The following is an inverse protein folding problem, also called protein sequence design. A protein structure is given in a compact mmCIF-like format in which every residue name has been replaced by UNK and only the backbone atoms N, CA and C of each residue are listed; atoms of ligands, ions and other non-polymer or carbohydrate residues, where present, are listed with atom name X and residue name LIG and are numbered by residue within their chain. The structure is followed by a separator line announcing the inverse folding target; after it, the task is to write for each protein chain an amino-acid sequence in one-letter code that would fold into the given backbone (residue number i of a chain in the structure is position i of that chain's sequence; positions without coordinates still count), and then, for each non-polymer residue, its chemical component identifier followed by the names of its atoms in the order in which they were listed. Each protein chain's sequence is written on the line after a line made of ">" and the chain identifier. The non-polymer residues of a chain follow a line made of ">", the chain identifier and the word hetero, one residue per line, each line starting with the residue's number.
data_IF_259675969949
#
_entry.id   IF_259675969949
#
_cell.length_a   1.000
_cell.length_b   1.000
_cell.length_c   1.000
_cell.angle_alpha   90.00
_cell.angle_beta   90.00
_cell.angle_gamma   90.00
#
_symmetry.space_group_name_H-M   'P 1'
#
loop_
_entity.id
_entity.type
_entity.pdbx_description
1 polymer ?
#
# COMPACT_ATOMS: atom_id res chain seq x y z
N UNK A 1 98.80 59.45 16.70
CA UNK A 1 99.63 58.72 17.94
C UNK A 1 98.63 58.87 18.95
N UNK A 2 97.70 57.92 19.19
CA UNK A 2 98.01 56.69 19.57
C UNK A 2 96.56 55.57 19.18
N UNK A 3 96.78 54.69 19.04
CA UNK A 3 97.10 53.33 18.67
C UNK A 3 96.19 52.27 19.98
N UNK A 4 95.02 52.05 19.23
CA UNK A 4 94.93 50.16 19.58
C UNK A 4 94.89 49.64 20.90
N UNK A 5 93.89 49.02 20.74
CA UNK A 5 93.90 47.50 21.36
C UNK A 5 92.08 47.22 22.24
N UNK A 6 91.28 46.77 21.54
CA UNK A 6 90.92 45.50 21.06
C UNK A 6 90.77 44.40 22.44
N UNK A 7 90.12 43.67 22.60
CA UNK A 7 90.04 42.50 22.58
C UNK A 7 89.01 41.80 23.42
N UNK A 8 87.43 41.02 23.20
CA UNK A 8 87.16 40.16 23.36
C UNK A 8 86.14 39.74 24.67
N UNK A 9 84.61 39.43 24.51
CA UNK A 9 83.97 38.48 23.70
C UNK A 9 82.66 37.86 24.08
N UNK A 10 81.74 38.27 22.87
CA UNK A 10 80.93 37.12 22.85
C UNK A 10 79.61 36.63 24.25
N UNK A 11 78.59 35.88 23.54
CA UNK A 11 77.27 36.71 22.17
C UNK A 11 75.70 36.37 22.78
N UNK A 12 74.94 36.77 21.64
CA UNK A 12 73.74 35.51 21.19
C UNK A 12 72.95 36.94 20.32
N UNK A 13 73.61 36.46 18.54
CA UNK A 13 72.90 35.51 18.26
C UNK A 13 71.88 35.59 16.97
N UNK A 14 72.53 36.10 15.84
CA UNK A 14 71.84 36.47 14.73
C UNK A 14 70.64 35.31 14.31
N UNK A 15 70.22 35.88 13.31
CA UNK A 15 69.37 35.34 12.30
C UNK A 15 68.36 34.35 12.49
N UNK A 16 66.86 34.50 11.97
CA UNK A 16 66.36 33.93 10.90
C UNK A 16 65.42 35.11 10.33
N UNK A 17 65.04 34.99 9.42
CA UNK A 17 65.24 34.01 8.33
C UNK A 17 63.65 34.13 7.23
N UNK A 18 63.47 34.96 6.40
CA UNK A 18 62.17 35.12 5.41
C UNK A 18 61.63 33.48 5.25
N UNK A 19 60.70 33.34 5.97
CA UNK A 19 59.86 32.20 5.54
C UNK A 19 58.33 32.85 5.32
N UNK A 20 57.31 32.73 4.51
CA UNK A 20 56.37 33.15 4.34
C UNK A 20 55.00 32.93 5.54
N UNK A 21 55.02 34.23 5.83
CA UNK A 21 53.55 33.98 7.15
C UNK A 21 52.39 34.14 6.37
N UNK A 22 51.92 33.11 6.06
CA UNK A 22 50.43 32.72 6.54
C UNK A 22 49.97 33.11 8.08
N UNK A 23 49.40 34.75 7.88
CA UNK A 23 49.14 35.22 8.84
C UNK A 23 48.20 34.63 9.46
N UNK A 24 48.29 33.65 10.82
CA UNK A 24 47.43 32.85 11.17
C UNK A 24 46.03 33.92 11.73
N UNK A 25 45.19 33.56 11.18
CA UNK A 25 43.85 33.94 10.91
C UNK A 25 43.57 33.76 12.41
N UNK A 26 43.01 35.17 13.35
CA UNK A 26 42.78 34.82 14.87
C UNK A 26 41.58 33.95 14.64
N UNK A 27 41.57 33.46 16.12
CA UNK A 27 40.10 32.86 16.40
C UNK A 27 38.73 33.14 16.25
N UNK A 28 38.77 34.44 16.40
CA UNK A 28 37.43 35.19 15.39
C UNK A 28 36.86 35.80 14.57
N UNK A 29 38.06 35.57 13.56
CA UNK A 29 38.27 35.46 12.25
C UNK A 29 38.03 34.49 11.43
N UNK A 30 38.27 33.26 12.20
CA UNK A 30 37.74 31.60 12.08
C UNK A 30 36.47 31.24 12.61
N UNK A 31 35.76 32.08 12.72
CA UNK A 31 34.79 31.63 13.64
C UNK A 31 33.72 32.71 12.83
N UNK A 32 34.39 33.61 12.53
CA UNK A 32 33.60 34.50 11.53
C UNK A 32 33.74 33.98 10.28
N UNK A 33 34.57 33.46 9.63
CA UNK A 33 34.54 32.57 8.15
C UNK A 33 33.29 31.10 8.32
N UNK A 34 33.70 30.52 9.66
CA UNK A 34 32.26 29.40 9.47
C UNK A 34 31.11 29.71 9.46
N UNK A 35 30.85 30.61 10.85
CA UNK A 35 29.51 31.46 10.13
C UNK A 35 29.16 31.63 8.77
N UNK A 36 29.88 32.42 7.89
CA UNK A 36 29.71 32.57 6.89
C UNK A 36 29.70 31.78 5.83
N UNK A 37 30.78 30.35 6.18
CA UNK A 37 30.44 29.24 5.10
C UNK A 37 29.15 28.35 5.65
N UNK A 38 28.78 28.30 6.35
CA UNK A 38 27.58 27.50 7.43
C UNK A 38 26.36 28.64 6.21
N UNK A 39 26.39 30.18 6.40
CA UNK A 39 25.21 31.00 5.71
C UNK A 39 25.46 30.45 4.11
N UNK A 40 25.98 30.52 3.45
CA UNK A 40 26.93 29.85 2.21
C UNK A 40 26.27 29.01 1.90
N UNK A 41 26.27 27.63 2.31
CA UNK A 41 25.50 26.14 2.65
C UNK A 41 24.39 26.39 2.64
N UNK A 42 23.72 27.20 3.52
CA UNK A 42 22.29 27.26 3.53
C UNK A 42 21.32 28.34 2.61
N UNK A 43 21.75 28.88 1.82
CA UNK A 43 21.75 29.77 0.58
C UNK A 43 22.25 28.85 -0.05
N UNK A 44 22.88 28.04 -0.76
CA UNK A 44 22.83 27.13 -2.09
C UNK A 44 22.27 25.75 -1.69
N UNK A 45 21.76 25.42 -0.29
CA UNK A 45 20.67 24.73 0.02
C UNK A 45 19.41 24.94 -0.18
N UNK A 46 19.05 26.11 0.00
CA UNK A 46 17.89 26.62 -0.72
C UNK A 46 17.88 26.66 -2.11
N UNK A 47 19.03 27.30 -2.81
CA UNK A 47 19.05 27.20 -4.32
C UNK A 47 18.44 26.05 -4.89
N UNK A 48 19.34 24.50 -4.13
CA UNK A 48 19.12 23.26 -5.19
C UNK A 48 18.44 22.94 -4.76
N UNK A 49 17.53 23.32 -4.12
CA UNK A 49 15.99 22.45 -3.26
C UNK A 49 14.97 23.10 -4.16
N UNK A 50 15.11 24.70 -4.77
CA UNK A 50 14.60 25.06 -5.37
C UNK A 50 14.69 24.43 -7.37
N UNK A 51 15.85 24.66 -7.56
CA UNK A 51 15.92 23.84 -8.81
C UNK A 51 14.86 22.20 -9.25
N UNK A 52 16.00 21.45 -7.90
CA UNK A 52 15.03 20.55 -7.75
C UNK A 52 13.48 20.17 -7.91
N UNK A 53 13.01 21.14 -7.90
CA UNK A 53 11.14 21.48 -7.92
C UNK A 53 10.69 21.39 -9.46
N UNK A 54 11.67 21.58 -10.19
CA UNK A 54 11.47 21.70 -11.62
C UNK A 54 11.76 20.46 -12.56
N UNK A 55 10.62 20.10 -13.24
CA UNK A 55 10.60 19.39 -13.98
C UNK A 55 9.62 18.41 -14.10
N UNK A 56 9.24 17.12 -14.55
CA UNK A 56 8.39 15.87 -14.53
C UNK A 56 7.93 15.30 -13.08
N UNK A 57 6.92 14.40 -12.97
CA UNK A 57 7.08 13.81 -11.60
C UNK A 57 8.24 12.90 -11.08
N UNK A 58 7.95 12.32 -12.20
CA UNK A 58 9.31 11.37 -12.23
C UNK A 58 10.79 11.73 -11.97
N UNK A 59 10.92 12.89 -12.85
CA UNK A 59 12.24 13.87 -12.63
C UNK A 59 12.95 14.38 -11.54
N UNK A 60 11.51 15.32 -10.79
CA UNK A 60 11.64 15.53 -9.63
C UNK A 60 11.88 14.21 -8.28
N UNK A 61 11.63 13.26 -8.40
CA UNK A 61 11.63 12.23 -7.18
C UNK A 61 13.52 12.47 -7.42
N UNK A 62 13.88 12.25 -8.58
CA UNK A 62 15.13 11.58 -8.44
C UNK A 62 16.21 12.50 -8.54
N UNK A 63 15.56 13.93 -9.01
CA UNK A 63 16.59 14.74 -8.73
C UNK A 63 16.84 15.84 -7.62
N UNK A 64 15.60 15.23 -6.46
CA UNK A 64 15.32 15.50 -5.04
C UNK A 64 16.44 14.90 -4.35
N UNK A 65 15.89 13.35 -4.59
CA UNK A 65 17.14 12.70 -4.42
C UNK A 65 18.31 12.85 -4.48
N UNK A 66 18.67 13.02 -5.56
CA UNK A 66 20.33 13.42 -5.62
C UNK A 66 20.44 15.10 -5.23
N UNK A 67 19.92 15.76 -4.92
CA UNK A 67 20.50 16.93 -4.19
C UNK A 67 20.41 16.69 -2.60
N UNK A 68 19.41 15.55 -2.09
CA UNK A 68 19.07 15.57 -0.81
C UNK A 68 20.67 14.58 -0.18
N UNK A 69 21.43 13.51 -0.90
CA UNK A 69 22.55 12.96 -0.82
C UNK A 69 23.41 14.26 -0.78
N UNK A 70 23.58 15.13 -2.02
CA UNK A 70 24.47 16.28 -2.36
C UNK A 70 24.29 17.13 -1.02
N UNK A 71 23.31 17.53 -0.51
CA UNK A 71 23.61 18.53 0.70
C UNK A 71 24.23 18.18 1.89
N UNK A 72 23.52 16.43 2.05
CA UNK A 72 24.10 15.54 2.99
C UNK A 72 25.46 15.82 3.21
N UNK A 73 26.46 15.29 1.89
CA UNK A 73 27.42 15.28 1.60
C UNK A 73 28.60 16.42 1.36
N UNK A 74 27.59 17.44 1.70
CA UNK A 74 28.45 19.03 1.55
C UNK A 74 28.62 19.20 3.15
N UNK A 75 27.50 19.49 3.87
CA UNK A 75 27.33 19.84 4.72
C UNK A 75 28.44 18.85 6.06
N UNK A 76 28.79 17.55 6.01
CA UNK A 76 29.24 16.91 6.51
C UNK A 76 30.85 17.30 6.37
N UNK A 77 31.12 17.29 5.01
CA UNK A 77 32.63 17.91 4.91
C UNK A 77 32.72 19.10 5.37
N UNK A 78 31.65 19.88 5.45
CA UNK A 78 31.98 21.49 5.58
C UNK A 78 32.59 21.17 7.44
N UNK A 79 31.86 20.19 7.98
CA UNK A 79 31.95 20.14 10.10
C UNK A 79 32.91 19.61 10.34
N UNK A 80 33.13 18.54 9.08
CA UNK A 80 34.44 17.75 9.30
C UNK A 80 35.53 19.04 8.88
N UNK A 81 35.79 19.76 8.26
CA UNK A 81 36.58 20.91 8.33
C UNK A 81 36.96 21.72 9.24
N UNK A 82 35.83 22.21 9.78
CA UNK A 82 35.19 23.02 10.61
C UNK A 82 36.35 22.74 12.13
N UNK A 83 35.44 21.47 12.57
CA UNK A 83 36.10 20.43 13.54
C UNK A 83 37.95 19.83 13.45
N UNK A 84 37.76 19.92 11.95
CA UNK A 84 39.65 19.49 12.15
C UNK A 84 40.68 21.04 12.56
N UNK A 85 40.19 22.13 11.98
CA UNK A 85 40.49 23.65 12.06
C UNK A 85 40.39 23.62 13.40
N UNK A 86 39.60 23.63 14.30
CA UNK A 86 39.32 23.83 15.58
C UNK A 86 40.10 23.02 16.59
N UNK A 87 40.26 21.50 16.01
CA UNK A 87 40.98 20.61 16.71
C UNK A 87 42.32 20.90 16.61
N UNK A 88 43.27 21.39 15.46
CA UNK A 88 44.29 21.82 14.93
C UNK A 88 44.98 22.92 15.82
N UNK A 89 43.79 23.82 16.06
CA UNK A 89 44.12 24.76 17.20
C UNK A 89 44.45 24.67 18.63
N UNK A 90 43.99 22.89 18.76
CA UNK A 90 44.48 22.53 20.31
C UNK A 90 43.66 22.57 21.06
N UNK A 91 42.18 22.87 20.91
CA UNK A 91 40.74 22.89 21.02
C UNK A 91 40.14 21.41 21.10
N UNK A 92 40.75 20.43 21.95
CA UNK A 92 40.43 19.54 22.52
C UNK A 92 39.17 19.95 23.56
N UNK A 93 37.90 19.48 23.58
CA UNK A 93 36.76 19.88 24.30
C UNK A 93 36.76 19.37 25.78
N UNK A 94 37.43 20.44 26.27
CA UNK A 94 37.55 20.44 27.95
C UNK A 94 37.19 21.57 28.34
N UNK A 95 35.71 21.81 27.96
CA UNK A 95 35.25 22.26 29.47
C UNK A 95 33.71 22.37 28.30
N UNK A 96 32.46 21.45 28.60
CA UNK A 96 31.37 20.95 28.46
C UNK A 96 30.21 22.45 28.41
N UNK A 97 30.80 23.21 29.34
CA UNK A 97 29.94 24.78 29.19
C UNK A 97 29.72 25.52 28.85
N UNK A 98 30.70 26.11 27.31
CA UNK A 98 30.78 27.33 26.79
C UNK A 98 30.75 26.94 25.58
N UNK A 99 30.26 25.86 25.06
CA UNK A 99 30.40 24.91 23.71
C UNK A 99 28.95 25.22 23.77
N UNK A 100 28.30 25.00 25.31
CA UNK A 100 26.76 25.43 25.05
C UNK A 100 26.54 26.88 24.55
N UNK A 101 27.31 27.70 24.98
CA UNK A 101 26.90 28.94 24.97
C UNK A 101 26.99 29.83 23.80
N UNK A 102 27.93 29.09 23.09
CA UNK A 102 28.58 29.55 21.79
C UNK A 102 27.11 28.86 20.70
N UNK A 103 26.89 27.60 21.04
CA UNK A 103 25.82 27.44 20.49
C UNK A 103 24.35 27.50 20.61
N UNK A 104 24.06 28.21 21.52
CA UNK A 104 23.14 28.96 22.11
C UNK A 104 23.16 30.37 21.46
N UNK A 105 24.28 30.94 21.61
CA UNK A 105 24.37 32.49 20.67
C UNK A 105 24.26 32.38 18.97
N UNK A 106 24.77 31.22 18.38
CA UNK A 106 24.52 30.85 17.08
C UNK A 106 23.17 30.53 17.18
N UNK A 107 22.93 29.78 17.73
CA UNK A 107 21.15 29.31 17.34
C UNK A 107 20.24 31.03 17.49
N UNK A 108 20.60 31.67 18.63
CA UNK A 108 20.23 32.72 18.96
C UNK A 108 19.73 33.62 17.76
N UNK A 109 21.31 34.16 16.81
CA UNK A 109 21.99 34.41 15.52
C UNK A 109 21.38 34.01 14.26
N UNK A 110 20.66 32.57 14.75
CA UNK A 110 20.41 31.83 13.74
C UNK A 110 18.42 31.45 13.96
N UNK A 111 18.09 32.58 14.35
CA UNK A 111 16.56 32.74 15.35
C UNK A 111 15.71 31.46 15.88
N UNK A 112 16.57 30.43 16.29
CA UNK A 112 15.58 29.66 16.92
C UNK A 112 16.45 29.75 18.69
N UNK A 113 14.81 30.57 19.08
CA UNK A 113 14.98 31.06 20.49
C UNK A 113 14.73 29.42 21.37
N UNK A 114 15.44 29.46 22.40
CA UNK A 114 15.40 28.83 23.49
C UNK A 114 14.86 28.90 24.46
N UNK A 115 13.40 28.70 25.16
CA UNK A 115 13.38 29.07 26.41
C UNK A 115 12.98 27.83 27.01
N UNK A 116 13.82 27.66 28.15
CA UNK A 116 13.48 26.77 29.34
C UNK A 116 12.78 27.12 30.43
N UNK A 117 11.12 26.72 30.02
CA UNK A 117 10.79 26.08 30.97
C UNK A 117 9.27 25.98 30.89
N UNK A 118 8.86 24.55 31.71
CA UNK A 118 7.91 23.99 31.33
C UNK A 118 6.26 24.86 31.48
N UNK A 119 5.78 25.80 30.33
CA UNK A 119 4.88 26.18 29.92
C UNK A 119 4.32 25.44 28.58
N UNK A 120 2.76 25.07 28.82
CA UNK A 120 2.29 24.10 27.57
C UNK A 120 2.18 25.09 26.02
N UNK A 121 3.59 24.86 25.01
CA UNK A 121 3.75 25.57 24.26
C UNK A 121 2.64 25.45 22.93
N UNK A 122 1.56 26.24 23.10
CA UNK A 122 0.93 26.22 22.45
C UNK A 122 0.78 26.22 20.84
N UNK A 123 0.55 24.85 20.25
CA UNK A 123 1.21 24.65 19.12
C UNK A 123 0.80 26.36 18.15
N UNK A 124 1.75 26.32 17.11
CA UNK A 124 1.85 27.38 16.36
C UNK A 124 0.64 27.53 15.34
N UNK A 125 0.23 28.82 14.49
CA UNK A 125 -0.69 28.94 14.24
C UNK A 125 -0.68 27.88 13.10
N UNK A 126 0.38 27.85 12.38
CA UNK A 126 1.01 26.69 11.29
C UNK A 126 0.30 25.03 11.65
N UNK A 127 1.04 25.24 12.73
CA UNK A 127 0.56 23.62 13.17
C UNK A 127 -0.50 23.18 13.43
N UNK A 128 -1.22 23.56 14.19
CA UNK A 128 -2.80 23.99 14.61
C UNK A 128 -3.75 23.81 12.92
N UNK A 129 -3.23 24.79 11.77
CA UNK A 129 -3.82 24.57 10.32
C UNK A 129 -3.30 23.12 9.96
N UNK A 130 -2.18 22.64 10.01
CA UNK A 130 -1.80 21.63 9.49
C UNK A 130 -2.85 20.36 10.00
N UNK A 131 -3.12 20.80 11.42
CA UNK A 131 -3.76 19.49 12.32
C UNK A 131 -4.91 19.28 11.59
N UNK A 132 -5.74 20.64 11.83
CA UNK A 132 -7.12 21.04 11.13
C UNK A 132 -7.26 20.32 9.85
N UNK A 133 -6.18 20.43 9.28
CA UNK A 133 -6.05 19.70 7.64
C UNK A 133 -6.45 18.19 7.86
N UNK A 134 -5.20 17.65 8.42
CA UNK A 134 -5.00 16.50 8.74
C UNK A 134 -6.35 15.97 9.25
N UNK A 135 -6.82 16.52 10.47
CA UNK A 135 -8.36 15.85 10.85
C UNK A 135 -9.38 16.13 10.05
N UNK A 136 -9.66 17.20 8.97
CA UNK A 136 -10.56 17.12 8.22
C UNK A 136 -10.31 16.13 7.00
N UNK A 137 -9.04 15.59 7.02
CA UNK A 137 -8.93 14.52 5.60
C UNK A 137 -9.51 13.33 6.35
N UNK A 138 -8.97 13.08 7.27
CA UNK A 138 -8.95 12.17 8.11
C UNK A 138 -10.62 11.61 8.37
N UNK A 139 -11.51 12.50 8.71
CA UNK A 139 -12.93 12.76 8.99
C UNK A 139 -13.82 12.37 7.35
N UNK A 140 -12.67 12.83 6.53
CA UNK A 140 -13.05 12.96 5.36
C UNK A 140 -13.32 11.40 4.57
N UNK A 141 -11.84 11.06 4.62
CA UNK A 141 -11.46 9.27 4.30
C UNK A 141 -12.52 8.36 5.19
N UNK A 142 -12.60 8.51 6.46
CA UNK A 142 -13.31 7.91 7.35
C UNK A 142 -15.43 7.84 6.99
N UNK A 143 -15.40 9.68 6.62
CA UNK A 143 -16.72 9.54 5.60
C UNK A 143 -17.19 8.39 4.49
N UNK A 144 -15.85 8.15 3.39
CA UNK A 144 -15.77 7.68 2.37
C UNK A 144 -15.92 6.16 2.81
N UNK A 145 -14.74 5.82 3.71
CA UNK A 145 -15.00 4.58 4.28
C UNK A 145 -15.97 3.79 4.69
N UNK A 146 -16.76 4.41 5.57
CA UNK A 146 -18.25 4.17 5.88
C UNK A 146 -19.09 3.99 4.61
N UNK A 147 -19.43 5.43 3.81
CA UNK A 147 -19.91 5.02 2.93
C UNK A 147 -19.89 3.79 1.92
N UNK A 148 -18.69 3.29 1.75
CA UNK A 148 -18.23 2.24 1.28
C UNK A 148 -18.88 1.17 1.96
N UNK A 149 -18.18 1.23 3.36
CA UNK A 149 -18.40 -0.01 3.92
C UNK A 149 -20.52 -0.87 4.04
N UNK A 150 -21.22 0.78 3.62
CA UNK A 150 -22.80 0.77 4.32
C UNK A 150 -23.29 0.51 2.43
N UNK A 151 -22.48 0.57 1.32
CA UNK A 151 -22.90 -0.91 0.19
C UNK A 151 -22.96 -2.17 0.02
N UNK A 152 -23.68 -2.63 0.55
CA UNK A 152 -24.25 -4.27 0.64
C UNK A 152 -23.94 -4.47 -0.88
N UNK A 153 -23.10 -5.26 -1.16
CA UNK A 153 -23.50 -5.79 -2.52
C UNK A 153 -24.94 -6.44 -2.75
N UNK A 154 -25.53 -6.86 -4.57
CA UNK A 154 -26.50 -7.16 -4.69
C UNK A 154 -26.46 -8.37 -4.54
N UNK A 155 -24.95 -9.45 -4.63
CA UNK A 155 -24.46 -10.36 -4.41
C UNK A 155 -24.50 -11.00 -3.29
N UNK A 156 -24.41 -10.11 -2.48
CA UNK A 156 -24.06 -10.58 -0.73
C UNK A 156 -25.40 -10.64 -0.32
N UNK A 157 -26.25 -9.56 -0.45
CA UNK A 157 -27.99 -10.16 -0.41
C UNK A 157 -28.89 -11.01 -0.82
N UNK A 158 -28.15 -11.33 -1.98
CA UNK A 158 -28.79 -12.80 -2.66
C UNK A 158 -28.19 -13.96 -2.31
N UNK A 159 -27.10 -13.96 -1.81
CA UNK A 159 -26.63 -15.18 -1.24
C UNK A 159 -26.65 -15.18 -0.06
N UNK A 160 -27.11 -14.37 0.95
CA UNK A 160 -27.46 -14.45 2.78
C UNK A 160 -28.93 -14.96 2.38
N UNK A 161 -29.56 -14.68 1.43
CA UNK A 161 -31.20 -14.88 1.33
C UNK A 161 -31.31 -16.52 0.79
N UNK A 162 -30.82 -16.97 -0.24
CA UNK A 162 -30.64 -17.98 -0.70
C UNK A 162 -30.15 -18.96 0.55
N UNK A 163 -29.20 -19.04 1.28
CA UNK A 163 -28.51 -19.68 2.62
C UNK A 163 -29.15 -19.68 3.09
N UNK A 164 -30.11 -17.83 3.80
CA UNK A 164 -31.41 -18.47 5.05
C UNK A 164 -33.05 -19.87 4.25
N UNK A 165 -32.88 -19.74 2.77
CA UNK A 165 -33.43 -20.85 2.57
C UNK A 165 -32.97 -22.08 2.77
N UNK A 166 -31.97 -22.54 1.98
CA UNK A 166 -31.09 -23.88 1.62
C UNK A 166 -30.90 -24.31 3.25
N UNK A 167 -30.81 -23.41 4.11
CA UNK A 167 -30.19 -24.32 5.58
C UNK A 167 -30.76 -24.98 5.97
N UNK A 168 -31.83 -24.35 6.23
CA UNK A 168 -33.29 -25.39 7.42
C UNK A 168 -33.87 -26.95 6.09
N UNK A 169 -33.27 -26.47 5.16
CA UNK A 169 -33.32 -27.87 4.61
C UNK A 169 -32.20 -29.14 4.24
N UNK A 170 -31.07 -28.61 4.97
CA UNK A 170 -29.92 -28.90 5.33
C UNK A 170 -28.93 -29.25 3.71
N UNK A 171 -29.14 -28.37 2.93
CA UNK A 171 -28.84 -28.17 1.47
C UNK A 171 -27.86 -26.56 1.32
N UNK A 172 -26.75 -26.54 0.66
CA UNK A 172 -25.95 -25.96 0.47
C UNK A 172 -25.28 -25.50 -0.81
N UNK A 173 -24.51 -24.38 -1.26
CA UNK A 173 -24.56 -24.03 -2.69
C UNK A 173 -23.01 -24.47 -2.57
N UNK A 174 -22.78 -25.17 -3.61
CA UNK A 174 -21.58 -25.88 -4.91
C UNK A 174 -21.52 -24.98 -5.92
N UNK A 175 -20.65 -24.06 -5.36
CA UNK A 175 -20.15 -23.07 -6.92
C UNK A 175 -19.10 -23.96 -8.20
N UNK A 176 -19.73 -23.89 -8.76
CA UNK A 176 -19.63 -23.67 -10.63
C UNK A 176 -19.19 -22.84 -10.87
N UNK A 177 -18.11 -22.77 -12.05
CA UNK A 177 -17.51 -22.34 -12.58
C UNK A 177 -18.07 -20.95 -13.65
N UNK A 178 -17.91 -19.66 -13.15
CA UNK A 178 -18.55 -18.61 -14.34
C UNK A 178 -18.66 -18.63 -15.63
N UNK A 179 -19.24 -19.38 -16.20
CA UNK A 179 -18.67 -19.65 -17.71
C UNK A 179 -19.94 -19.56 -18.37
N UNK A 180 -20.57 -19.68 -19.67
CA UNK A 180 -21.70 -19.29 -20.37
C UNK A 180 -22.05 -20.62 -20.11
N UNK A 181 -21.66 -21.90 -19.73
CA UNK A 181 -21.72 -23.15 -19.51
C UNK A 181 -22.39 -23.63 -18.24
N UNK A 182 -22.35 -22.34 -17.36
CA UNK A 182 -22.73 -23.02 -15.63
C UNK A 182 -23.90 -23.69 -15.80
N UNK A 183 -25.17 -23.43 -16.38
CA UNK A 183 -26.17 -24.03 -16.20
C UNK A 183 -26.00 -25.80 -16.50
N UNK A 184 -25.22 -25.99 -17.42
CA UNK A 184 -25.00 -27.33 -17.93
C UNK A 184 -24.09 -28.54 -16.93
N UNK A 185 -22.89 -27.52 -16.34
CA UNK A 185 -21.79 -27.87 -15.57
C UNK A 185 -22.66 -28.30 -14.48
N UNK A 186 -23.76 -27.61 -13.87
CA UNK A 186 -24.34 -27.47 -12.37
C UNK A 186 -25.30 -28.45 -12.80
N UNK A 187 -26.03 -29.03 -13.42
CA UNK A 187 -27.03 -30.26 -13.96
C UNK A 187 -25.67 -31.36 -13.68
N UNK A 188 -24.78 -31.46 -14.68
CA UNK A 188 -23.64 -32.65 -14.53
C UNK A 188 -23.29 -33.02 -13.27
N UNK A 189 -23.05 -32.25 -12.37
CA UNK A 189 -22.25 -32.38 -10.84
C UNK A 189 -23.58 -32.65 -10.29
N UNK A 190 -24.81 -32.07 -10.30
CA UNK A 190 -25.77 -32.56 -9.57
C UNK A 190 -26.14 -34.88 -9.87
N UNK A 191 -26.33 -34.68 -11.32
CA UNK A 191 -26.04 -35.87 -12.37
C UNK A 191 -24.97 -37.08 -11.82
N UNK A 192 -24.10 -36.64 -11.18
CA UNK A 192 -22.90 -37.10 -10.44
C UNK A 192 -22.64 -37.70 -9.14
N UNK A 193 -23.26 -36.68 -8.36
CA UNK A 193 -23.63 -36.52 -6.86
C UNK A 193 -24.86 -38.14 -6.87
N UNK A 194 -26.32 -38.15 -7.83
CA UNK A 194 -27.32 -38.61 -7.98
C UNK A 194 -26.77 -39.84 -8.27
N UNK A 195 -25.91 -40.44 -9.20
CA UNK A 195 -25.35 -41.89 -9.65
C UNK A 195 -24.44 -43.13 -9.04
N UNK A 196 -24.48 -42.95 -7.67
CA UNK A 196 -23.94 -43.56 -6.49
C UNK A 196 -23.23 -44.85 -6.80
N UNK A 197 -22.94 -45.38 -8.22
CA UNK A 197 -22.76 -46.60 -8.70
C UNK A 197 -22.08 -47.10 -9.84
N UNK A 198 -21.12 -47.45 -10.17
CA UNK A 198 -19.63 -46.86 -11.39
C UNK A 198 -20.92 -47.32 -12.58
N UNK A 199 -21.17 -47.81 -12.63
CA UNK A 199 -21.35 -48.44 -14.77
C UNK A 199 -22.33 -47.92 -15.33
N UNK A 200 -23.86 -47.22 -14.67
CA UNK A 200 -24.95 -46.53 -15.65
C UNK A 200 -24.34 -45.32 -15.88
N UNK A 201 -23.66 -44.53 -14.61
CA UNK A 201 -23.00 -42.87 -14.57
C UNK A 201 -22.48 -42.92 -15.89
N UNK A 202 -21.41 -43.70 -16.06
CA UNK A 202 -20.54 -43.11 -17.69
C UNK A 202 -21.68 -42.64 -18.76
N UNK A 203 -22.31 -43.53 -19.25
CA UNK A 203 -23.92 -43.11 -20.23
C UNK A 203 -24.39 -42.13 -20.08
N UNK A 204 -24.45 -41.70 -18.65
CA UNK A 204 -25.51 -40.65 -18.71
C UNK A 204 -24.76 -39.08 -18.95
N UNK A 205 -23.91 -39.35 -18.03
CA UNK A 205 -22.74 -38.26 -18.11
C UNK A 205 -22.18 -38.36 -19.32
N UNK A 206 -21.83 -39.32 -19.88
CA UNK A 206 -21.50 -39.10 -21.20
C UNK A 206 -22.62 -38.62 -22.66
N UNK A 207 -24.07 -39.30 -22.30
CA UNK A 207 -24.56 -38.76 -22.84
C UNK A 207 -25.03 -37.16 -23.00
N UNK A 208 -24.72 -36.67 -21.50
CA UNK A 208 -24.95 -35.11 -21.03
C UNK A 208 -23.92 -34.13 -22.17
N UNK A 209 -22.85 -35.10 -21.63
CA UNK A 209 -21.05 -34.39 -21.89
C UNK A 209 -21.22 -34.43 -24.05
N UNK A 210 -21.87 -35.26 -24.38
CA UNK A 210 -22.48 -34.70 -25.95
C UNK A 210 -23.31 -33.71 -26.10
N UNK A 211 -24.26 -33.67 -25.32
CA UNK A 211 -25.11 -33.07 -25.07
C UNK A 211 -24.82 -31.29 -25.11
N UNK A 212 -23.68 -31.11 -24.47
CA UNK A 212 -22.95 -29.80 -24.25
C UNK A 212 -21.70 -29.76 -25.22
N UNK A 213 -21.61 -30.60 -25.81
CA UNK A 213 -20.62 -30.02 -26.89
C UNK A 213 -21.29 -30.00 -28.14
N UNK A 214 -22.46 -29.97 -28.55
CA UNK A 214 -23.56 -30.03 -29.22
C UNK A 214 -23.74 -28.28 -29.11
N UNK A 215 -24.37 -27.99 -28.05
CA UNK A 215 -24.57 -26.72 -27.19
C UNK A 215 -23.33 -26.12 -27.12
N UNK A 216 -22.29 -26.37 -26.85
CA UNK A 216 -21.21 -25.49 -26.99
C UNK A 216 -20.63 -25.13 -28.46
N UNK A 217 -21.03 -25.72 -29.44
CA UNK A 217 -20.98 -25.03 -30.90
C UNK A 217 -22.13 -24.52 -31.41
N UNK A 218 -22.45 -24.03 -30.36
CA UNK A 218 -23.82 -22.96 -30.48
C UNK A 218 -23.80 -21.75 -29.66
N UNK A 219 -23.83 -20.61 -29.98
CA UNK A 219 -23.72 -19.48 -28.64
C UNK A 219 -24.83 -19.47 -27.98
N UNK A 220 -25.31 -20.41 -27.86
CA UNK A 220 -26.63 -20.43 -26.54
C UNK A 220 -26.41 -20.11 -25.74
N UNK A 221 -26.82 -19.11 -25.04
CA UNK A 221 -27.22 -19.32 -23.32
C UNK A 221 -28.09 -19.82 -22.85
N UNK A 222 -27.59 -21.01 -22.34
CA UNK A 222 -29.01 -21.82 -21.38
C UNK A 222 -30.12 -21.14 -20.22
N UNK A 223 -31.12 -21.62 -20.33
CA UNK A 223 -31.57 -20.72 -19.47
C UNK A 223 -33.27 -21.88 -19.41
N UNK A 224 -34.50 -21.17 -18.99
CA UNK A 224 -35.17 -22.17 -18.68
C UNK A 224 -35.76 -23.11 -19.41
N UNK A 225 -36.11 -22.50 -20.66
CA UNK A 225 -36.38 -23.40 -21.81
C UNK A 225 -35.70 -24.91 -22.06
N UNK A 226 -33.76 -24.72 -21.61
CA UNK A 226 -32.95 -25.46 -21.70
C UNK A 226 -33.45 -26.71 -20.50
N UNK A 227 -33.50 -26.37 -18.93
CA UNK A 227 -33.60 -27.26 -18.03
C UNK A 227 -35.07 -27.46 -18.20
N UNK A 228 -36.04 -27.59 -19.07
CA UNK A 228 -37.53 -27.70 -19.23
C UNK A 228 -37.42 -28.94 -20.12
N UNK A 229 -36.22 -28.51 -21.35
CA UNK A 229 -35.74 -29.77 -22.14
C UNK A 229 -35.17 -30.95 -21.06
N UNK A 230 -34.76 -30.58 -20.32
CA UNK A 230 -33.38 -31.56 -19.56
C UNK A 230 -34.27 -32.38 -18.24
N UNK A 231 -35.51 -31.25 -18.14
CA UNK A 231 -36.21 -32.25 -17.37
C UNK A 231 -36.69 -33.74 -18.10
N UNK A 232 -37.43 -33.62 -19.28
CA UNK A 232 -37.77 -34.55 -20.24
C UNK A 232 -37.02 -35.49 -20.59
N UNK A 233 -35.88 -35.29 -20.89
CA UNK A 233 -34.71 -35.86 -21.61
C UNK A 233 -34.35 -36.46 -20.28
N UNK A 234 -33.92 -35.95 -19.39
CA UNK A 234 -33.43 -37.35 -18.03
C UNK A 234 -34.37 -37.93 -17.43
N UNK A 235 -35.77 -37.00 -17.51
CA UNK A 235 -36.69 -38.05 -16.79
C UNK A 235 -36.48 -37.42 -15.13
N UNK A 236 -36.10 -37.02 -14.92
CA UNK A 236 -35.62 -36.38 -13.53
C UNK A 236 -36.27 -35.01 -13.06
N UNK A 237 -36.80 -34.84 -11.83
CA UNK A 237 -37.32 -33.46 -10.89
C UNK A 237 -36.06 -32.75 -11.21
N UNK A 238 -36.63 -31.20 -11.36
CA UNK A 238 -35.34 -30.18 -11.16
C UNK A 238 -36.28 -29.09 -10.36
N UNK A 239 -35.46 -28.72 -8.86
CA UNK A 239 -35.99 -28.02 -8.23
C UNK A 239 -34.69 -26.62 -8.43
N UNK A 240 -35.14 -25.25 -8.80
CA UNK A 240 -34.25 -24.61 -8.18
C UNK A 240 -34.37 -23.24 -7.50
N UNK A 241 -33.92 -23.12 -6.58
CA UNK A 241 -33.83 -22.17 -5.70
C UNK A 241 -32.88 -20.69 -6.38
N UNK A 242 -33.66 -19.38 -5.78
CA UNK A 242 -33.08 -18.33 -6.21
C UNK A 242 -33.72 -17.03 -4.99
N UNK A 243 -32.50 -16.82 -4.54
CA UNK A 243 -32.78 -15.66 -3.21
C UNK A 243 -33.17 -14.50 -3.06
N UNK A 244 -33.89 -13.59 -4.63
CA UNK A 244 -34.79 -12.73 -4.77
C UNK A 244 -35.69 -13.31 -5.64
N UNK A 245 -36.03 -14.67 -6.22
CA UNK A 245 -36.93 -14.83 -7.18
C UNK A 245 -37.80 -15.86 -6.89
N UNK A 246 -39.33 -16.11 -7.02
CA UNK A 246 -39.65 -17.54 -6.80
C UNK A 246 -38.80 -19.05 -7.24
N UNK A 247 -38.94 -19.45 -6.02
CA UNK A 247 -38.42 -20.95 -6.41
C UNK A 247 -39.19 -21.72 -7.45
N UNK A 248 -38.14 -22.29 -8.35
CA UNK A 248 -38.76 -22.87 -9.91
C UNK A 248 -38.95 -24.04 -9.81
N UNK A 249 -39.96 -24.91 -9.93
CA UNK A 249 -40.21 -26.31 -10.14
C UNK A 249 -40.46 -27.29 -11.58
N UNK A 250 -39.80 -27.73 -11.63
CA UNK A 250 -39.99 -28.54 -13.04
C UNK A 250 -39.91 -29.87 -13.22
N UNK A 251 -40.62 -30.33 -13.53
CA UNK A 251 -40.86 -32.46 -13.69
C UNK A 251 -41.29 -32.63 -12.49
N UNK A 252 -42.64 -32.33 -12.19
CA UNK A 252 -43.07 -33.16 -11.23
C UNK A 252 -43.48 -34.49 -11.25
N UNK A 253 -43.79 -34.23 -12.75
CA UNK A 253 -44.47 -35.97 -13.37
C UNK A 253 -42.99 -37.07 -12.84
N UNK A 254 -41.87 -36.28 -12.32
CA UNK A 254 -40.60 -37.35 -12.53
C UNK A 254 -40.18 -36.95 -10.90
N UNK A 255 -41.15 -36.41 -9.52
CA UNK A 255 -40.67 -36.29 -8.38
C UNK A 255 -40.76 -37.55 -7.76
N UNK A 256 -41.13 -38.49 -8.23
CA UNK A 256 -41.78 -39.28 -7.76
C UNK A 256 -43.01 -39.53 -6.72
N UNK A 257 -43.72 -40.45 -7.29
CA UNK A 257 -45.52 -40.50 -6.26
C UNK A 257 -44.80 -42.11 -5.49
N UNK A 258 -43.82 -42.87 -5.72
CA UNK A 258 -44.22 -44.24 -4.92
C UNK A 258 -42.42 -44.96 -5.04
N UNK A 259 -42.43 -45.22 -3.75
CA UNK A 259 -41.59 -45.99 -2.94
C UNK A 259 -40.05 -46.57 -3.52
N UNK A 260 -39.86 -46.35 -4.53
CA UNK A 260 -38.40 -46.80 -4.90
C UNK A 260 -37.22 -45.50 -5.06
N UNK A 261 -36.39 -45.43 -3.99
CA UNK A 261 -35.32 -44.44 -3.30
C UNK A 261 -34.07 -44.16 -4.59
N UNK A 262 -34.76 -44.31 -5.66
CA UNK A 262 -34.11 -43.93 -6.79
C UNK A 262 -34.19 -42.37 -7.66
N UNK A 263 -35.67 -41.97 -7.14
CA UNK A 263 -35.78 -40.94 -7.72
C UNK A 263 -35.21 -39.54 -6.96
N UNK A 264 -33.81 -39.39 -7.34
CA UNK A 264 -32.88 -38.23 -6.27
C UNK A 264 -33.56 -36.65 -7.67
N UNK A 265 -33.94 -35.90 -7.03
CA UNK A 265 -33.81 -34.75 -7.60
C UNK A 265 -32.63 -33.84 -7.63
N UNK A 266 -32.83 -33.17 -9.11
CA UNK A 266 -31.34 -32.34 -9.42
C UNK A 266 -31.79 -31.13 -8.61
N UNK A 267 -31.17 -30.49 -8.04
CA UNK A 267 -31.06 -28.89 -7.43
C UNK A 267 -29.95 -28.10 -7.41
N UNK A 268 -30.84 -27.07 -8.08
CA UNK A 268 -29.61 -26.00 -8.20
C UNK A 268 -30.02 -24.75 -7.74
N UNK A 269 -29.00 -23.69 -7.79
CA UNK A 269 -29.53 -22.42 -7.06
C UNK A 269 -28.67 -21.26 -8.26
N UNK A 270 -29.92 -20.59 -8.59
CA UNK A 270 -29.73 -19.41 -9.55
C UNK A 270 -29.78 -17.68 -8.68
N UNK A 271 -28.47 -17.42 -9.36
CA UNK A 271 -28.53 -16.16 -9.11
C UNK A 271 -27.83 -15.26 -10.05
N UNK A 272 -28.40 -13.77 -9.76
CA UNK A 272 -28.52 -12.97 -10.75
C UNK A 272 -27.41 -11.98 -10.90
N UNK A 273 -26.82 -12.02 -9.81
CA UNK A 273 -25.80 -11.13 -9.60
C UNK A 273 -24.42 -11.25 -9.07
N UNK A 274 -24.38 -12.69 -8.66
CA UNK A 274 -23.06 -13.61 -8.33
C UNK A 274 -22.10 -13.08 -9.25
N UNK A 275 -22.00 -12.91 -10.53
CA UNK A 275 -20.69 -12.67 -11.29
C UNK A 275 -21.39 -11.01 -11.89
N UNK A 276 -20.54 -10.19 -12.41
CA UNK A 276 -20.46 -8.89 -13.41
C UNK A 276 -21.14 -9.41 -14.71
N UNK A 277 -20.97 -10.54 -15.20
CA UNK A 277 -21.70 -10.70 -16.47
C UNK A 277 -23.58 -11.45 -16.60
N UNK A 278 -24.22 -11.20 -15.13
CA UNK A 278 -24.88 -12.06 -14.91
C UNK A 278 -25.94 -12.64 -14.28
N UNK A 279 -26.51 -13.76 -15.18
CA UNK A 279 -27.04 -14.59 -14.65
C UNK A 279 -26.34 -15.69 -14.49
N UNK A 280 -26.27 -17.06 -13.47
CA UNK A 280 -25.44 -17.63 -13.01
C UNK A 280 -26.14 -18.94 -12.20
N UNK A 281 -25.71 -20.18 -12.67
CA UNK A 281 -26.43 -21.33 -11.84
C UNK A 281 -25.39 -21.85 -10.89
N UNK A 282 -25.77 -22.52 -10.04
CA UNK A 282 -24.32 -23.53 -9.21
C UNK A 282 -25.50 -24.76 -8.91
N UNK A 283 -24.36 -25.62 -8.71
CA UNK A 283 -25.13 -26.92 -7.72
C UNK A 283 -25.28 -26.61 -6.76
N UNK A 284 -26.81 -27.36 -6.02
CA UNK A 284 -26.58 -27.81 -4.38
C UNK A 284 -27.06 -29.36 -3.87
N UNK A 285 -26.40 -28.98 -2.90
CA UNK A 285 -26.10 -30.49 -2.22
C UNK A 285 -25.89 -30.49 -1.07
N UNK A 286 -26.31 -31.90 -0.39
CA UNK A 286 -26.51 -31.72 1.21
C UNK A 286 -25.54 -31.52 1.75
N UNK A 287 -25.77 -30.85 3.22
CA UNK A 287 -24.76 -30.49 3.99
C UNK A 287 -23.83 -31.66 5.14
#
# INVERSE_FOLDING_TARGET
>A
MADTQEIEETPSEAHSGDASQKKQETRDEMLSRHRKEISQLQNKETELKKAAAKGSKAEQKAKKKQVEEEISRLSAKLREKHAKELASLGYSSSNGNEKSNLDNLVKAVAGVTVISQHDQAKPSKGTKRREKRAQQEAAREQRIQEEQSNIVSDRTVEDEKLEKKLGPLGLTVNDIKPDGHCLYRAVEDQLAHLSGGEESAQSQVERFENYCKEVESTAAWGGELELRALTHCLRKHIMIYSGSFPDVEMGKEYSNGGSDSSGSSIILSYHRHAFGLGEHYNSVIPI
#
